data_IF_203266694761
#
_entry.id   IF_203266694761
#
_cell.length_a   1.000
_cell.length_b   1.000
_cell.length_c   1.000
_cell.angle_alpha   90.00
_cell.angle_beta   90.00
_cell.angle_gamma   90.00
#
_symmetry.space_group_name_H-M   'P 1'
#
loop_
_entity.id
_entity.type
_entity.pdbx_description
1 polymer ?
#
# COMPACT_ATOMS: atom_id res chain seq x y z
N UNK A 1 16.05 -52.03 -62.68
CA UNK A 1 14.21 -51.68 -62.68
C UNK A 1 13.89 -50.48 -61.96
N UNK A 2 13.34 -49.02 -62.94
CA UNK A 2 12.99 -47.96 -62.66
C UNK A 2 11.27 -48.32 -62.56
N UNK A 3 11.28 -47.24 -61.39
CA UNK A 3 9.50 -47.33 -60.91
C UNK A 3 8.90 -46.66 -61.41
N UNK A 4 7.69 -46.83 -62.13
CA UNK A 4 7.20 -45.39 -62.81
C UNK A 4 5.94 -45.11 -62.09
N UNK A 5 6.61 -43.60 -61.24
CA UNK A 5 5.87 -43.06 -60.49
C UNK A 5 4.25 -42.63 -61.55
N UNK A 6 3.84 -42.61 -62.73
CA UNK A 6 2.57 -42.67 -63.56
C UNK A 6 1.63 -43.70 -63.33
N UNK A 7 1.88 -45.30 -62.38
CA UNK A 7 1.06 -45.91 -62.12
C UNK A 7 0.21 -45.73 -60.73
N UNK A 8 0.82 -44.76 -59.56
CA UNK A 8 0.56 -44.38 -58.48
C UNK A 8 -1.00 -43.81 -58.66
N UNK A 9 -1.21 -43.29 -59.76
CA UNK A 9 -2.41 -42.15 -59.58
C UNK A 9 -2.48 -41.42 -58.10
N UNK A 10 -3.46 -41.04 -57.32
CA UNK A 10 -4.06 -40.45 -55.96
C UNK A 10 -3.39 -40.23 -54.84
N UNK A 11 -2.47 -41.97 -55.07
CA UNK A 11 -2.38 -42.26 -53.89
C UNK A 11 -1.65 -41.08 -53.16
N UNK A 12 -1.55 -41.31 -51.63
CA UNK A 12 -0.69 -40.29 -50.95
C UNK A 12 0.78 -40.81 -50.54
N UNK A 13 1.05 -39.99 -51.15
CA UNK A 13 2.91 -39.62 -51.24
C UNK A 13 3.32 -40.12 -49.84
N UNK A 14 2.96 -39.54 -48.73
CA UNK A 14 3.57 -40.22 -47.16
C UNK A 14 3.06 -41.77 -47.30
N UNK A 15 2.61 -42.27 -47.68
CA UNK A 15 2.15 -43.84 -47.57
C UNK A 15 3.56 -44.44 -48.36
N UNK A 16 4.72 -44.23 -49.03
CA UNK A 16 6.00 -44.62 -49.59
C UNK A 16 6.73 -43.69 -49.17
N UNK A 17 6.97 -42.44 -49.06
CA UNK A 17 7.66 -41.61 -48.72
C UNK A 17 7.76 -40.95 -47.65
N UNK A 18 8.97 -41.16 -46.52
CA UNK A 18 9.31 -40.00 -45.42
C UNK A 18 9.70 -38.55 -45.99
N UNK A 19 9.15 -37.94 -45.33
CA UNK A 19 9.75 -36.17 -45.58
C UNK A 19 10.77 -36.01 -44.37
N UNK A 20 11.81 -35.55 -45.16
CA UNK A 20 12.95 -34.83 -44.66
C UNK A 20 12.41 -33.47 -43.15
N UNK A 21 13.37 -33.91 -42.27
CA UNK A 21 13.39 -32.98 -40.92
C UNK A 21 12.67 -31.79 -41.31
N UNK A 22 11.94 -30.99 -40.27
CA UNK A 22 11.03 -30.00 -40.56
C UNK A 22 10.14 -29.65 -41.91
N UNK A 23 9.96 -30.74 -41.88
CA UNK A 23 8.64 -30.34 -43.37
C UNK A 23 7.28 -30.21 -42.15
N UNK A 24 6.23 -29.31 -42.85
CA UNK A 24 4.63 -29.18 -42.60
C UNK A 24 4.10 -30.38 -42.86
N UNK A 25 3.36 -30.49 -42.00
CA UNK A 25 1.97 -31.42 -42.44
C UNK A 25 1.41 -31.43 -43.38
N UNK A 26 0.70 -32.36 -44.41
CA UNK A 26 -0.30 -32.14 -45.68
C UNK A 26 0.16 -32.95 -46.74
N UNK A 27 -0.60 -32.52 -47.62
CA UNK A 27 -0.58 -33.77 -48.98
C UNK A 27 0.06 -32.99 -49.63
N UNK A 28 1.67 -33.98 -50.00
CA UNK A 28 2.96 -33.36 -50.48
C UNK A 28 2.52 -32.49 -51.71
N UNK A 29 1.20 -33.12 -52.38
CA UNK A 29 1.06 -32.03 -53.81
C UNK A 29 -0.22 -30.71 -53.84
N UNK A 30 -0.11 -30.26 -52.46
CA UNK A 30 0.03 -29.08 -51.86
C UNK A 30 0.73 -28.09 -52.03
N UNK A 31 1.93 -28.80 -51.94
CA UNK A 31 3.34 -27.93 -52.15
C UNK A 31 4.43 -27.73 -53.25
N UNK A 32 4.10 -29.58 -53.80
CA UNK A 32 5.34 -29.72 -54.75
C UNK A 32 4.30 -29.94 -56.26
N UNK A 33 4.54 -29.01 -56.60
CA UNK A 33 3.51 -29.31 -58.22
C UNK A 33 4.83 -30.12 -59.53
N UNK A 34 5.83 -30.14 -58.99
CA UNK A 34 6.61 -30.88 -59.67
C UNK A 34 6.96 -32.21 -58.60
N UNK A 35 5.88 -33.53 -58.88
CA UNK A 35 6.20 -34.71 -58.65
C UNK A 35 7.37 -35.88 -59.15
N UNK A 36 7.67 -35.39 -59.87
CA UNK A 36 9.53 -35.57 -60.98
C UNK A 36 10.69 -35.45 -60.16
N UNK A 37 10.69 -33.82 -59.83
CA UNK A 37 11.83 -33.81 -58.56
C UNK A 37 12.08 -32.99 -57.50
N UNK A 38 10.51 -32.86 -57.04
CA UNK A 38 10.52 -32.40 -55.68
C UNK A 38 11.32 -31.60 -55.19
N UNK A 39 11.91 -30.84 -55.91
CA UNK A 39 12.90 -29.65 -55.48
C UNK A 39 12.46 -28.55 -55.08
N UNK A 40 10.93 -28.37 -55.69
CA UNK A 40 10.49 -27.28 -55.12
C UNK A 40 9.31 -27.43 -55.13
N UNK A 41 9.20 -26.32 -53.85
CA UNK A 41 7.85 -25.96 -52.66
C UNK A 41 7.24 -24.66 -53.01
N UNK A 42 6.62 -24.37 -53.75
CA UNK A 42 5.20 -23.56 -54.01
C UNK A 42 4.00 -23.86 -53.01
N UNK A 43 3.65 -23.00 -52.26
CA UNK A 43 2.42 -23.01 -51.36
C UNK A 43 1.24 -21.71 -51.56
N UNK A 44 0.23 -22.01 -52.08
CA UNK A 44 -0.78 -20.71 -52.58
C UNK A 44 -1.48 -20.65 -51.10
N UNK A 45 -0.88 -19.72 -49.99
CA UNK A 45 -2.06 -19.15 -49.26
C UNK A 45 -3.32 -18.86 -49.71
N UNK A 46 -3.58 -18.44 -50.81
CA UNK A 46 -5.36 -18.44 -51.27
C UNK A 46 -6.11 -19.70 -50.52
N UNK A 47 -5.31 -20.79 -50.51
CA UNK A 47 -6.60 -21.93 -50.41
C UNK A 47 -6.46 -22.79 -48.96
N UNK A 48 -5.99 -21.98 -47.52
CA UNK A 48 -5.44 -21.90 -46.66
C UNK A 48 -7.14 -21.79 -45.96
N UNK A 49 -8.26 -21.55 -46.44
CA UNK A 49 -9.86 -20.82 -45.83
C UNK A 49 -9.50 -19.96 -44.59
N UNK A 50 -10.17 -20.49 -43.37
CA UNK A 50 -10.32 -20.05 -42.48
C UNK A 50 -9.07 -20.44 -41.30
N UNK A 51 -8.57 -21.26 -41.23
CA UNK A 51 -7.36 -22.27 -40.94
C UNK A 51 -6.28 -20.76 -40.18
N UNK A 52 -5.81 -21.08 -38.94
CA UNK A 52 -4.53 -20.10 -38.70
C UNK A 52 -3.42 -20.50 -38.67
N UNK A 53 -2.35 -19.36 -39.14
CA UNK A 53 -1.22 -19.92 -39.72
C UNK A 53 -0.46 -20.38 -38.32
N UNK A 54 -0.55 -20.39 -37.19
CA UNK A 54 0.08 -20.85 -35.82
C UNK A 54 0.00 -22.87 -36.03
N UNK A 55 -1.00 -22.98 -37.01
CA UNK A 55 -0.95 -24.65 -37.51
C UNK A 55 -0.18 -25.12 -38.36
N UNK A 56 0.91 -23.77 -39.06
CA UNK A 56 1.68 -24.55 -40.05
C UNK A 56 3.37 -23.93 -39.33
N UNK A 57 3.20 -22.24 -39.10
CA UNK A 57 4.50 -21.36 -38.66
C UNK A 57 4.40 -21.69 -37.36
N UNK A 58 5.26 -21.35 -36.92
CA UNK A 58 5.80 -21.31 -35.03
C UNK A 58 6.08 -19.59 -35.36
N UNK A 59 5.52 -18.52 -34.34
CA UNK A 59 5.47 -17.33 -34.16
C UNK A 59 7.24 -17.12 -33.74
N UNK A 60 7.65 -16.15 -33.95
CA UNK A 60 9.20 -15.98 -33.30
C UNK A 60 9.17 -15.84 -31.71
N UNK A 61 10.40 -15.89 -30.91
CA UNK A 61 10.52 -15.31 -29.48
C UNK A 61 9.25 -14.31 -29.25
N UNK A 62 8.99 -13.87 -27.68
CA UNK A 62 8.62 -12.49 -27.62
C UNK A 62 7.15 -12.05 -28.34
N UNK A 63 6.80 -13.31 -29.43
CA UNK A 63 5.59 -12.88 -30.19
C UNK A 63 4.71 -12.42 -29.39
N UNK A 64 3.35 -11.83 -29.54
CA UNK A 64 1.93 -11.98 -28.85
C UNK A 64 1.16 -13.07 -29.25
N UNK A 65 0.66 -13.34 -27.97
CA UNK A 65 -0.30 -14.77 -28.31
C UNK A 65 -1.78 -14.39 -28.88
N UNK A 66 -2.08 -14.92 -29.55
CA UNK A 66 -3.32 -14.91 -30.53
C UNK A 66 -3.22 -15.67 -31.73
N UNK A 67 -4.74 -15.81 -32.22
CA UNK A 67 -4.87 -15.72 -33.57
C UNK A 67 -4.29 -14.96 -34.99
N UNK A 68 -3.17 -15.41 -35.43
CA UNK A 68 -2.27 -14.05 -36.10
C UNK A 68 -3.09 -13.59 -37.53
N UNK A 69 -4.22 -14.13 -37.88
CA UNK A 69 -4.86 -13.32 -39.07
C UNK A 69 -5.59 -12.11 -38.41
N UNK A 70 -5.72 -12.20 -36.82
CA UNK A 70 -6.53 -11.17 -36.43
C UNK A 70 -5.49 -9.68 -36.15
N UNK A 71 -4.16 -10.02 -37.07
CA UNK A 71 -3.33 -8.95 -36.67
C UNK A 71 -2.16 -8.76 -38.23
N UNK A 72 -2.28 -10.10 -38.91
CA UNK A 72 -1.40 -10.01 -40.50
C UNK A 72 -2.54 -10.29 -41.11
N UNK A 73 -2.67 -9.15 -41.80
CA UNK A 73 -3.41 -9.08 -43.23
C UNK A 73 -2.97 -9.76 -44.74
N UNK A 74 -1.53 -9.85 -44.86
CA UNK A 74 -0.59 -9.79 -45.79
C UNK A 74 0.63 -10.75 -45.83
N UNK A 75 -0.54 -11.89 -46.46
CA UNK A 75 0.42 -13.34 -46.40
C UNK A 75 1.17 -13.05 -47.49
N UNK A 76 2.43 -12.28 -47.98
CA UNK A 76 3.04 -11.75 -49.05
C UNK A 76 5.04 -11.94 -48.14
N UNK A 77 4.59 -11.08 -47.41
CA UNK A 77 6.09 -10.78 -47.12
C UNK A 77 5.98 -11.01 -44.97
N UNK A 78 4.78 -10.54 -44.67
CA UNK A 78 3.96 -11.20 -43.39
C UNK A 78 4.88 -10.67 -42.35
N UNK A 79 5.42 -8.93 -43.09
CA UNK A 79 5.70 -8.35 -42.25
C UNK A 79 5.10 -6.97 -41.40
N UNK A 80 3.83 -6.75 -42.19
CA UNK A 80 2.99 -5.85 -41.73
C UNK A 80 1.54 -6.34 -40.79
N UNK A 81 1.68 -5.42 -39.89
CA UNK A 81 0.83 -5.93 -38.75
C UNK A 81 -0.01 -4.59 -38.58
N UNK A 82 -1.45 -5.16 -38.75
CA UNK A 82 -2.07 -3.77 -38.27
C UNK A 82 -3.54 -4.73 -37.46
N UNK A 83 -3.71 -4.45 -36.48
CA UNK A 83 -4.97 -4.74 -35.08
C UNK A 83 -5.78 -3.70 -34.97
N UNK A 84 -6.92 -4.12 -35.76
CA UNK A 84 -7.98 -3.04 -35.22
C UNK A 84 -8.77 -3.39 -33.72
N UNK A 85 -8.38 -2.44 -33.12
CA UNK A 85 -8.75 -2.13 -32.19
C UNK A 85 -10.55 -2.04 -31.67
N UNK A 86 -10.75 -1.48 -32.64
CA UNK A 86 -13.09 -1.67 -32.77
C UNK A 86 -13.41 -3.14 -32.42
N UNK A 87 -12.56 -4.31 -32.57
CA UNK A 87 -13.01 -5.65 -32.13
C UNK A 87 -12.66 -6.33 -31.34
N UNK A 88 -12.24 -5.11 -30.29
CA UNK A 88 -12.12 -5.86 -28.84
C UNK A 88 -13.22 -5.78 -27.68
N UNK A 89 -14.20 -4.90 -28.66
CA UNK A 89 -15.37 -4.53 -27.36
C UNK A 89 -15.13 -4.08 -26.21
N UNK A 90 -15.53 -5.08 -25.08
CA UNK A 90 -16.07 -4.29 -23.62
C UNK A 90 -14.48 -5.69 -22.71
N UNK A 91 -13.26 -5.96 -23.77
CA UNK A 91 -12.25 -6.25 -22.85
C UNK A 91 -11.45 -5.35 -22.85
N UNK A 92 -10.91 -5.82 -21.34
CA UNK A 92 -9.89 -4.81 -20.61
C UNK A 92 -8.60 -4.64 -21.09
N UNK A 93 -8.17 -3.51 -21.36
CA UNK A 93 -6.73 -3.40 -21.86
C UNK A 93 -5.72 -4.06 -21.57
N UNK A 94 -5.65 -4.66 -19.91
CA UNK A 94 -4.88 -5.26 -19.24
C UNK A 94 -4.48 -6.67 -19.91
N UNK A 95 -5.72 -7.35 -20.91
CA UNK A 95 -5.55 -8.60 -21.51
C UNK A 95 -4.88 -8.23 -22.40
N UNK A 96 -4.45 -7.04 -22.64
CA UNK A 96 -3.27 -7.23 -23.72
C UNK A 96 -1.97 -6.28 -23.60
N UNK A 97 -2.17 -5.50 -22.45
CA UNK A 97 -1.05 -4.71 -22.63
C UNK A 97 -0.82 -4.45 -21.06
N UNK A 98 0.55 -4.14 -20.65
CA UNK A 98 1.05 -4.42 -19.47
C UNK A 98 1.66 -2.63 -19.05
N UNK A 99 0.68 -2.28 -18.12
CA UNK A 99 1.58 -1.21 -17.45
C UNK A 99 3.09 -0.61 -17.31
N UNK A 100 3.26 0.53 -17.82
CA UNK A 100 4.65 0.83 -17.20
C UNK A 100 4.92 0.68 -16.04
N UNK A 101 5.81 0.74 -15.04
CA UNK A 101 6.61 1.12 -13.91
C UNK A 101 5.39 1.73 -12.97
N UNK A 102 5.71 1.69 -12.06
CA UNK A 102 4.86 3.02 -11.26
C UNK A 102 3.17 3.20 -11.13
N UNK A 103 2.97 2.21 -12.11
CA UNK A 103 1.51 3.18 -12.81
C UNK A 103 0.62 2.30 -11.63
N UNK A 104 -0.72 2.96 -11.13
CA UNK A 104 -1.72 2.71 -10.55
C UNK A 104 -2.71 1.22 -10.77
N UNK A 105 -3.21 0.52 -10.26
CA UNK A 105 -3.80 -0.70 -10.50
C UNK A 105 -5.15 -0.25 -10.77
N UNK A 106 -5.91 -0.61 -11.59
CA UNK A 106 -7.50 -0.35 -11.74
C UNK A 106 -7.71 -0.61 -13.36
N UNK A 107 -9.06 -0.63 -13.86
CA UNK A 107 -9.45 -1.04 -15.45
C UNK A 107 -8.44 0.46 -16.14
N UNK A 108 -8.11 0.12 -17.02
CA UNK A 108 -7.04 1.10 -17.58
C UNK A 108 -7.80 2.20 -18.38
N UNK A 109 -9.26 1.72 -18.48
CA UNK A 109 -10.78 2.86 -18.95
C UNK A 109 -11.09 3.73 -17.94
N UNK A 110 -10.53 3.79 -16.65
CA UNK A 110 -11.14 4.33 -15.85
C UNK A 110 -10.01 5.75 -15.41
N UNK A 111 -8.83 5.64 -16.32
CA UNK A 111 -8.05 6.78 -16.27
C UNK A 111 -8.21 7.09 -17.42
N UNK A 112 -8.28 6.43 -19.03
CA UNK A 112 -7.52 6.65 -19.92
C UNK A 112 -8.72 6.26 -20.64
N UNK A 113 -9.01 7.81 -21.25
CA UNK A 113 -10.37 8.27 -22.12
C UNK A 113 -9.98 8.05 -23.60
N UNK A 114 -8.79 8.77 -23.78
CA UNK A 114 -7.93 8.53 -24.89
C UNK A 114 -6.50 7.49 -25.10
N UNK A 115 -7.39 6.43 -26.00
CA UNK A 115 -6.59 5.01 -26.07
C UNK A 115 -6.01 5.12 -27.07
N UNK A 116 -5.49 6.43 -27.80
CA UNK A 116 -4.46 6.49 -28.86
C UNK A 116 -3.49 6.28 -28.87
N UNK A 117 -3.04 7.21 -28.24
CA UNK A 117 -1.33 7.58 -27.37
C UNK A 117 -1.57 7.43 -25.67
N UNK A 118 -2.76 7.17 -24.72
CA UNK A 118 -2.23 6.49 -23.56
C UNK A 118 -2.08 7.70 -22.45
N UNK A 119 -1.35 9.07 -22.98
CA UNK A 119 -0.51 9.96 -22.41
C UNK A 119 -1.25 10.60 -21.63
N UNK A 120 -2.47 11.00 -21.55
CA UNK A 120 -3.59 11.76 -20.72
C UNK A 120 -4.44 11.09 -20.15
N UNK A 121 -4.10 10.28 -19.03
CA UNK A 121 -5.06 9.62 -17.55
C UNK A 121 -5.20 11.46 -16.87
N UNK A 122 -6.72 11.15 -16.74
CA UNK A 122 -7.87 11.89 -16.05
C UNK A 122 -8.01 10.69 -15.10
N UNK A 123 -8.66 10.93 -13.58
CA UNK A 123 -9.02 10.45 -12.89
C UNK A 123 -9.78 11.18 -12.27
N UNK A 124 -11.47 11.05 -12.08
CA UNK A 124 -12.25 11.61 -11.43
C UNK A 124 -12.50 10.59 -10.07
N UNK A 125 -11.97 11.52 -9.41
CA UNK A 125 -12.23 11.39 -8.03
C UNK A 125 -13.19 11.27 -7.13
N UNK A 126 -14.92 11.70 -8.33
CA UNK A 126 -15.98 11.65 -7.38
C UNK A 126 -16.11 9.83 -7.22
N UNK A 127 -15.82 9.22 -8.53
CA UNK A 127 -15.93 7.89 -8.26
C UNK A 127 -15.88 7.03 -7.50
N UNK A 128 -14.84 7.72 -6.75
CA UNK A 128 -13.89 6.46 -5.53
C UNK A 128 -15.12 6.07 -4.24
N UNK A 129 -16.14 6.54 -4.36
CA UNK A 129 -17.07 6.15 -3.46
C UNK A 129 -16.61 6.25 -1.96
N UNK A 130 -16.56 5.42 -1.44
CA UNK A 130 -15.98 4.89 0.56
C UNK A 130 -14.91 4.19 0.32
N UNK A 131 -13.96 4.04 -1.29
CA UNK A 131 -12.69 3.58 -1.07
C UNK A 131 -11.90 4.53 -0.32
N UNK A 132 -10.56 4.01 0.45
CA UNK A 132 -9.80 4.19 0.95
C UNK A 132 -8.61 4.95 0.12
N UNK A 133 -8.19 6.17 0.31
CA UNK A 133 -7.24 6.60 -0.28
C UNK A 133 -5.75 6.12 -0.75
N UNK A 134 -5.79 5.14 0.72
CA UNK A 134 -4.46 4.20 0.50
C UNK A 134 -4.10 3.42 -0.16
N UNK A 135 -5.56 2.97 -0.48
CA UNK A 135 -5.30 1.77 -1.72
C UNK A 135 -5.02 2.52 -2.82
N UNK A 136 -4.75 3.73 -3.50
CA UNK A 136 -3.90 4.44 -4.25
C UNK A 136 -2.87 5.04 -4.19
N UNK A 137 -2.99 5.77 -2.98
CA UNK A 137 -1.75 7.07 -2.42
C UNK A 137 -0.66 6.28 -1.66
N UNK A 138 0.08 6.36 -1.69
CA UNK A 138 1.12 6.38 -0.06
C UNK A 138 1.15 7.63 0.20
N UNK A 139 1.16 7.75 1.86
CA UNK A 139 1.01 8.90 2.48
C UNK A 139 2.88 9.60 2.86
N UNK A 140 3.12 10.82 2.01
CA UNK A 140 4.60 10.87 2.52
C UNK A 140 4.97 10.79 4.38
N UNK A 141 6.40 10.60 4.56
CA UNK A 141 6.99 10.45 5.92
C UNK A 141 6.73 11.44 6.90
N UNK A 142 6.58 10.97 7.80
CA UNK A 142 6.06 11.78 8.88
C UNK A 142 4.36 12.30 9.07
N UNK A 143 4.06 11.55 7.74
CA UNK A 143 2.09 12.38 8.11
C UNK A 143 1.55 11.14 9.43
N UNK A 144 0.45 12.25 9.67
CA UNK A 144 -0.53 11.38 10.95
C UNK A 144 -0.97 10.17 10.46
N UNK A 145 -1.53 8.91 11.37
CA UNK A 145 -1.94 7.80 10.89
C UNK A 145 -3.54 7.68 11.10
N UNK A 146 -4.12 7.57 9.65
CA UNK A 146 -6.01 7.81 9.61
C UNK A 146 -6.52 7.60 8.68
N UNK A 147 -7.64 7.42 8.45
CA UNK A 147 -8.36 7.76 7.81
C UNK A 147 -7.95 9.48 6.95
N UNK A 148 -7.70 9.10 5.54
CA UNK A 148 -7.09 10.18 5.09
C UNK A 148 -8.26 11.55 4.81
N UNK A 149 -9.58 11.27 4.76
CA UNK A 149 -10.75 12.03 4.80
C UNK A 149 -11.18 12.85 5.73
N UNK A 150 -10.73 11.98 6.59
CA UNK A 150 -10.73 13.45 8.29
C UNK A 150 -10.31 14.48 8.20
N UNK A 151 -8.87 14.70 7.24
CA UNK A 151 -8.22 15.62 6.73
C UNK A 151 -8.12 16.73 5.64
N UNK A 152 -8.51 15.45 4.32
CA UNK A 152 -8.31 16.26 3.51
C UNK A 152 -10.13 15.67 2.60
N UNK A 153 -10.61 16.58 2.75
CA UNK A 153 -11.63 17.11 2.17
C UNK A 153 -11.65 17.44 0.75
N UNK A 154 -11.01 18.09 0.49
CA UNK A 154 -10.63 18.53 -0.78
C UNK A 154 -9.76 17.77 -2.25
N UNK A 155 -10.41 17.03 -2.51
CA UNK A 155 -9.88 16.05 -3.89
C UNK A 155 -8.72 16.65 -4.79
N UNK A 156 -9.62 18.38 -5.06
CA UNK A 156 -8.84 19.14 -5.53
C UNK A 156 -7.27 19.71 -5.67
N UNK A 157 -7.63 20.34 -4.35
CA UNK A 157 -6.12 20.56 -3.26
C UNK A 157 -6.22 19.90 -2.43
N UNK A 158 -5.10 18.65 -2.34
CA UNK A 158 -4.35 17.49 -1.25
C UNK A 158 -3.70 18.09 -0.66
N UNK A 159 -3.30 19.37 -1.04
CA UNK A 159 -1.96 19.93 -0.09
C UNK A 159 -2.83 20.84 1.04
N UNK A 160 -3.72 20.87 1.32
CA UNK A 160 -4.33 21.64 2.01
C UNK A 160 -5.37 20.34 2.87
N UNK A 161 -4.71 20.24 4.14
CA UNK A 161 -5.65 19.58 4.99
C UNK A 161 -6.19 20.43 6.30
N UNK A 162 -7.28 19.90 6.63
CA UNK A 162 -7.98 20.53 8.04
C UNK A 162 -8.64 19.43 8.57
N UNK A 163 -7.73 19.73 10.36
CA UNK A 163 -8.69 18.64 10.75
C UNK A 163 -9.81 19.60 12.13
N UNK A 164 -10.51 18.85 12.13
CA UNK A 164 -12.27 19.80 13.20
C UNK A 164 -11.65 19.01 14.45
N UNK A 165 -10.98 20.21 15.60
CA UNK A 165 -11.21 19.21 16.54
C UNK A 165 -11.85 18.95 17.61
N UNK A 166 -13.24 19.41 17.27
CA UNK A 166 -14.58 19.69 17.96
C UNK A 166 -14.86 18.00 17.66
N UNK A 167 -14.74 17.11 16.72
CA UNK A 167 -14.64 15.84 16.62
C UNK A 167 -14.45 14.81 17.40
N UNK A 168 -12.84 15.00 18.10
CA UNK A 168 -12.46 14.21 19.10
C UNK A 168 -13.13 14.04 20.05
N UNK A 169 -14.35 14.74 20.91
CA UNK A 169 -14.58 14.30 22.10
C UNK A 169 -13.86 14.04 23.09
N UNK A 170 -14.56 13.41 23.71
CA UNK A 170 -13.83 13.08 24.93
C UNK A 170 -12.13 11.87 25.10
N UNK A 171 -11.86 11.68 24.04
CA UNK A 171 -10.61 11.30 23.37
C UNK A 171 -9.17 11.81 24.00
N UNK A 172 -8.49 11.15 24.21
CA UNK A 172 -6.87 11.90 25.08
C UNK A 172 -6.36 12.43 23.46
N UNK A 173 -5.48 13.70 23.91
CA UNK A 173 -4.86 14.83 22.98
C UNK A 173 -3.53 13.69 22.47
N UNK A 174 -3.13 12.74 23.71
CA UNK A 174 -1.76 12.22 23.50
C UNK A 174 -2.44 10.84 22.58
N UNK A 175 -2.92 10.48 22.02
CA UNK A 175 -3.94 10.12 20.81
C UNK A 175 -2.55 9.88 19.58
N UNK A 176 -2.99 11.49 19.57
CA UNK A 176 -2.77 12.37 18.31
C UNK A 176 -1.33 12.94 18.65
N UNK A 177 -0.90 13.61 19.31
CA UNK A 177 0.06 14.56 20.03
C UNK A 177 0.76 14.07 20.85
N UNK A 178 2.22 14.17 20.83
CA UNK A 178 3.14 13.65 21.14
C UNK A 178 3.89 14.62 22.37
N UNK A 179 3.22 14.86 24.01
CA UNK A 179 4.36 15.98 24.72
C UNK A 179 5.51 16.29 24.66
N UNK A 180 6.21 17.45 25.14
CA UNK A 180 7.25 17.52 24.85
C UNK A 180 8.32 16.88 25.78
N UNK A 181 9.50 16.29 25.26
CA UNK A 181 10.12 15.55 26.65
C UNK A 181 10.21 16.07 28.08
N UNK A 182 10.19 15.17 29.29
CA UNK A 182 10.08 15.75 30.59
C UNK A 182 8.70 16.15 30.61
N UNK A 183 7.42 15.89 29.91
CA UNK A 183 6.13 16.34 30.64
C UNK A 183 5.39 15.48 31.48
N UNK A 184 4.63 16.05 32.56
CA UNK A 184 3.68 15.27 33.09
C UNK A 184 2.70 13.94 32.82
N UNK A 185 3.00 12.85 33.34
CA UNK A 185 2.36 12.00 32.40
C UNK A 185 0.72 12.26 33.03
N UNK A 186 -0.48 11.89 32.17
CA UNK A 186 -1.75 11.90 32.07
C UNK A 186 -2.00 12.66 31.26
N UNK A 187 -3.68 12.66 31.43
CA UNK A 187 -4.58 13.05 30.64
C UNK A 187 -4.45 14.53 30.34
N UNK A 188 -4.18 15.13 29.05
CA UNK A 188 -3.62 16.59 28.93
C UNK A 188 -4.65 17.46 29.30
N UNK A 189 -6.02 17.04 29.33
CA UNK A 189 -7.04 17.89 29.94
C UNK A 189 -7.08 18.39 31.37
N UNK A 190 -6.44 17.61 32.04
CA UNK A 190 -6.78 17.70 33.68
C UNK A 190 -5.57 18.46 34.16
N UNK A 191 -4.49 18.91 32.84
CA UNK A 191 -3.58 20.12 33.18
C UNK A 191 -3.83 21.34 32.63
N UNK A 192 -4.39 21.55 31.37
CA UNK A 192 -4.50 22.35 30.25
C UNK A 192 -5.97 22.33 30.14
N UNK A 193 -6.51 23.51 30.81
CA UNK A 193 -8.04 24.14 30.46
C UNK A 193 -8.48 24.65 28.93
N UNK A 194 -7.16 25.19 28.34
CA UNK A 194 -6.91 26.00 27.52
C UNK A 194 -6.00 24.82 26.05
N UNK A 195 -6.91 24.00 25.52
CA UNK A 195 -6.22 23.05 24.46
C UNK A 195 -6.00 23.28 23.24
N UNK A 196 -6.39 24.68 22.94
CA UNK A 196 -6.05 25.49 21.62
C UNK A 196 -4.73 25.74 21.11
N UNK A 197 -3.90 26.24 22.21
CA UNK A 197 -2.44 26.14 22.75
C UNK A 197 -1.27 25.79 23.62
N UNK A 198 -1.78 24.99 25.01
CA UNK A 198 -1.25 24.54 25.49
C UNK A 198 -0.53 25.35 26.62
N UNK A 199 -0.69 26.44 26.49
CA UNK A 199 0.00 27.60 27.08
C UNK A 199 -0.27 27.84 28.90
N UNK A 200 -1.03 27.33 29.13
CA UNK A 200 -1.67 27.21 30.71
C UNK A 200 -1.32 26.06 31.19
N UNK A 201 -1.07 25.24 32.34
CA UNK A 201 -1.51 24.31 32.76
C UNK A 201 -1.40 24.52 34.91
N UNK A 202 -2.42 23.77 35.12
CA UNK A 202 -2.95 23.89 36.56
C UNK A 202 -3.02 22.87 37.02
N UNK A 203 -2.05 22.55 37.75
CA UNK A 203 -2.25 21.32 38.64
C UNK A 203 -2.68 21.21 40.29
N UNK A 204 -3.43 20.85 41.17
CA UNK A 204 -3.95 20.95 42.31
C UNK A 204 -2.80 19.94 43.37
N UNK A 205 -2.02 20.90 44.08
CA UNK A 205 -1.38 19.89 45.24
C UNK A 205 -1.88 20.28 46.22
N UNK A 206 -2.29 18.63 47.01
CA UNK A 206 -2.52 19.09 48.24
C UNK A 206 -1.68 19.53 49.67
N UNK A 207 -0.32 18.95 49.41
CA UNK A 207 0.41 19.22 50.27
C UNK A 207 1.21 20.63 49.88
N UNK A 208 1.82 21.13 50.88
CA UNK A 208 2.48 22.35 50.16
C UNK A 208 3.93 21.95 49.45
N UNK A 209 3.92 22.97 48.25
CA UNK A 209 4.69 22.81 47.30
C UNK A 209 6.33 23.41 47.73
N UNK A 210 6.26 23.89 48.72
CA UNK A 210 7.29 24.69 49.42
C UNK A 210 8.02 24.11 50.81
N UNK A 211 7.43 22.89 50.85
CA UNK A 211 7.85 22.30 52.37
C UNK A 211 9.36 21.88 52.29
N UNK A 212 10.10 22.48 53.92
CA UNK A 212 11.62 22.11 54.03
C UNK A 212 12.34 23.07 52.83
N UNK A 213 11.37 24.12 51.89
CA UNK A 213 12.35 25.01 51.04
C UNK A 213 12.68 24.26 49.60
N UNK A 214 11.42 23.08 49.41
CA UNK A 214 11.39 22.32 47.99
C UNK A 214 11.17 23.11 46.72
N UNK A 215 10.67 24.76 47.27
CA UNK A 215 10.29 25.61 46.21
C UNK A 215 9.80 24.90 44.46
N UNK A 216 8.74 23.74 44.90
CA UNK A 216 8.14 23.16 43.71
C UNK A 216 9.17 22.26 43.04
N UNK A 217 9.80 22.11 43.46
CA UNK A 217 10.59 21.21 42.73
C UNK A 217 10.30 19.15 43.24
N UNK A 218 9.31 19.15 42.26
CA UNK A 218 8.83 17.80 42.22
C UNK A 218 9.51 16.43 42.92
N UNK A 219 10.61 16.53 42.29
CA UNK A 219 11.84 15.51 42.37
C UNK A 219 12.20 15.56 43.98
N UNK A 220 11.92 16.70 45.01
CA UNK A 220 12.28 16.80 46.24
C UNK A 220 11.89 15.62 47.17
N UNK A 221 10.37 15.55 46.52
CA UNK A 221 9.73 14.22 47.13
C UNK A 221 9.43 13.17 46.18
N UNK A 222 9.06 13.03 45.01
CA UNK A 222 9.10 12.27 44.08
C UNK A 222 10.21 11.55 44.11
N UNK A 223 10.52 10.49 44.02
CA UNK A 223 11.74 10.31 43.31
C UNK A 223 11.46 9.37 42.17
N UNK A 224 12.99 9.62 41.72
CA UNK A 224 12.65 8.48 40.16
C UNK A 224 11.49 9.00 39.13
N UNK A 225 11.30 9.93 39.01
CA UNK A 225 10.39 10.50 38.25
C UNK A 225 9.09 9.46 38.51
N UNK A 226 8.66 9.39 39.57
CA UNK A 226 7.64 8.54 39.89
C UNK A 226 6.82 9.19 41.24
N UNK A 227 5.73 9.97 40.10
CA UNK A 227 4.97 10.68 40.91
C UNK A 227 3.83 10.52 41.70
N UNK A 228 3.54 9.10 41.85
CA UNK A 228 2.75 8.37 42.26
C UNK A 228 3.02 8.24 43.42
N UNK A 229 4.42 7.43 43.97
CA UNK A 229 4.82 7.25 45.25
C UNK A 229 5.80 9.16 45.70
N UNK A 230 5.82 8.89 47.14
CA UNK A 230 6.42 10.22 47.75
C UNK A 230 7.30 9.37 48.98
N UNK A 231 8.03 10.04 49.21
CA UNK A 231 8.96 9.72 50.41
C UNK A 231 8.94 10.82 51.72
N UNK A 232 8.79 10.77 53.09
CA UNK A 232 9.03 11.86 53.94
C UNK A 232 10.41 11.21 54.71
N UNK A 233 10.47 10.51 55.17
CA UNK A 233 11.66 9.71 55.52
C UNK A 233 13.04 10.03 54.90
N UNK A 234 13.43 10.41 53.93
CA UNK A 234 14.44 10.74 52.89
C UNK A 234 15.31 11.99 53.81
N UNK A 235 14.43 12.49 54.17
CA UNK A 235 14.51 14.28 55.18
C UNK A 235 14.45 14.05 56.26
N UNK A 236 13.25 13.13 56.42
CA UNK A 236 12.95 13.29 58.07
C UNK A 236 13.15 11.87 58.18
N UNK A 237 14.68 11.42 58.70
CA UNK A 237 15.77 10.52 59.28
C UNK A 237 16.22 10.55 60.74
N UNK A 238 16.56 9.97 61.92
CA UNK A 238 17.17 10.02 62.97
C UNK A 238 16.38 9.58 63.96
N UNK A 239 17.20 9.72 65.06
CA UNK A 239 16.94 9.24 66.49
C UNK A 239 15.46 10.46 66.85
N UNK A 240 16.08 11.57 66.81
CA UNK A 240 15.06 12.86 67.70
C UNK A 240 13.42 12.74 66.69
N UNK A 241 13.92 12.73 65.60
CA UNK A 241 12.23 12.23 64.93
C UNK A 241 11.45 11.21 65.50
N UNK A 242 11.88 9.62 65.36
CA UNK A 242 11.45 8.82 66.43
C UNK A 242 11.24 9.06 67.86
N UNK A 243 12.05 9.97 68.59
CA UNK A 243 11.44 10.18 70.05
C UNK A 243 10.78 10.80 70.72
N UNK A 244 10.35 12.23 69.41
CA UNK A 244 9.40 12.72 69.66
C UNK A 244 7.98 12.08 68.86
N UNK A 245 7.80 11.17 68.36
CA UNK A 245 6.58 10.58 67.75
C UNK A 245 6.16 9.44 69.00
N UNK A 246 7.29 8.78 69.22
CA UNK A 246 6.94 7.99 70.75
C UNK A 246 6.87 8.94 72.03
N UNK A 247 7.16 9.99 72.68
CA UNK A 247 6.67 10.36 73.56
C UNK A 247 5.08 10.67 73.32
N UNK A 248 4.43 11.19 71.92
CA UNK A 248 3.22 10.91 71.98
C UNK A 248 2.42 9.95 71.41
N UNK A 249 3.32 8.65 71.39
CA UNK A 249 2.68 6.95 71.71
C UNK A 249 2.77 7.21 70.49
N UNK A 250 3.09 7.35 69.32
CA UNK A 250 2.83 6.78 68.04
C UNK A 250 3.64 6.34 67.50
N UNK A 251 3.76 5.30 67.09
CA UNK A 251 4.63 4.08 66.93
C UNK A 251 4.47 3.14 65.22
N UNK A 252 3.25 3.26 64.67
CA UNK A 252 3.18 3.50 63.11
C UNK A 252 3.79 4.89 62.42
N UNK A 253 4.78 5.04 61.70
CA UNK A 253 5.05 6.28 60.86
C UNK A 253 5.27 5.75 59.80
N UNK A 254 4.14 5.11 59.44
CA UNK A 254 4.38 4.60 57.72
C UNK A 254 3.07 5.93 57.00
N UNK A 255 2.26 6.87 57.52
CA UNK A 255 1.14 7.52 57.10
C UNK A 255 1.70 8.81 57.76
N UNK A 256 2.90 9.44 57.28
CA UNK A 256 2.76 10.90 57.74
C UNK A 256 1.75 12.06 57.45
N UNK A 257 0.89 11.83 56.57
CA UNK A 257 0.49 12.49 55.77
C UNK A 257 -0.66 12.90 56.83
N UNK A 258 -1.45 11.60 57.33
CA UNK A 258 -2.94 11.32 58.45
C UNK A 258 -2.67 12.61 59.76
N UNK A 259 -1.30 12.85 60.26
CA UNK A 259 -1.08 13.85 60.97
C UNK A 259 -0.38 15.17 60.72
N UNK A 260 0.05 15.05 59.57
CA UNK A 260 0.85 16.24 58.90
C UNK A 260 0.47 16.63 57.51
N UNK A 261 -1.20 16.95 57.39
CA UNK A 261 -1.64 16.95 56.13
C UNK A 261 -0.80 18.47 55.10
N UNK A 262 -0.36 19.34 56.44
CA UNK A 262 0.52 20.43 55.54
C UNK A 262 1.72 20.32 55.80
N UNK A 263 2.29 19.26 56.53
CA UNK A 263 3.76 18.88 56.51
C UNK A 263 4.33 19.86 57.89
N UNK A 264 3.87 20.56 58.38
CA UNK A 264 4.01 20.82 59.91
C UNK A 264 3.77 20.14 60.93
N UNK A 265 4.39 20.17 62.06
CA UNK A 265 4.30 19.44 63.40
C UNK A 265 2.77 20.14 64.04
N UNK A 266 1.75 18.96 64.24
CA UNK A 266 0.51 19.78 64.98
C UNK A 266 0.82 20.53 66.38
N UNK A 267 0.75 21.32 66.33
CA UNK A 267 1.24 22.05 67.81
C UNK A 267 -0.36 21.95 68.15
N UNK A 268 -0.31 21.12 69.50
CA UNK A 268 -1.48 21.01 70.54
C UNK A 268 -1.89 22.37 71.44
#
# INVERSE_FOLDING_TARGET
>A
MLFDHSQIGDQDCAACHTPPPNHYQGACRNCHLDTTTFQNATFDHSTIGSQDCANCHTPPPNHYQGTCRNCHTDTTNFRNTFFDHSVIGSQDCSNCHTPPPNHFVGACSSCHFDTTNFQNAIFDHSTIGTQDCVNCHTPPPNHYQGACRNCHTDTTNFRNAFFDHSVIGSQDCSNCHTPRPNHFPGACRNCHSDTTNFRNATFNHTFPLNHGNANGQCTACHTDNDYSSYTCTYCHNGGEFEDEHREEGITDLSNCLQCHPDGREGDD
#
